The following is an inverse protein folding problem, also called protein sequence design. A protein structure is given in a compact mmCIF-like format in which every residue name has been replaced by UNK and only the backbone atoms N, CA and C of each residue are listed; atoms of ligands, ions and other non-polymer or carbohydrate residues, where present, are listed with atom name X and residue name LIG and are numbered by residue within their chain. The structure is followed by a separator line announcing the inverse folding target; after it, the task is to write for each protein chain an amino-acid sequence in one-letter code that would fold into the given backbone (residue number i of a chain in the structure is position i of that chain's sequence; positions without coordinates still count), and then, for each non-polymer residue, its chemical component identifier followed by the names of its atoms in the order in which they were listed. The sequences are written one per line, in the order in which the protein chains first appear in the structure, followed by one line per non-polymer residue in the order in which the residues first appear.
data_IF_330693218910
#
_entry.id   IF_330693218910
#
_cell.length_a   1.000
_cell.length_b   1.000
_cell.length_c   1.000
_cell.angle_alpha   90.00
_cell.angle_beta   90.00
_cell.angle_gamma   90.00
#
_symmetry.space_group_name_H-M   'P 1'
#
loop_
_entity.id
_entity.type
_entity.pdbx_description
1 polymer ?
#
# COMPACT_ATOMS: atom_id res chain seq x y z
N UNK A 1 -54.06 69.35 -79.53
CA UNK A 1 -55.11 68.54 -78.89
C UNK A 1 -54.42 67.62 -77.50
N UNK A 2 -55.07 67.42 -76.73
CA UNK A 2 -54.46 66.81 -75.50
C UNK A 2 -55.23 65.64 -75.45
N UNK A 3 -54.60 64.42 -75.50
CA UNK A 3 -55.01 62.76 -75.50
C UNK A 3 -55.08 62.50 -73.86
N UNK A 4 -56.11 61.62 -73.97
CA UNK A 4 -56.06 61.34 -72.37
C UNK A 4 -56.15 59.54 -72.25
N UNK A 5 -55.23 59.62 -71.22
CA UNK A 5 -55.09 57.58 -71.42
C UNK A 5 -56.27 57.28 -70.29
N UNK A 6 -56.70 55.74 -70.54
CA UNK A 6 -57.69 55.97 -69.48
C UNK A 6 -57.66 54.15 -69.47
N UNK A 7 -57.25 53.52 -68.16
CA UNK A 7 -56.98 52.37 -68.25
C UNK A 7 -58.18 51.49 -67.48
N UNK A 8 -58.78 50.25 -68.56
CA UNK A 8 -60.23 50.50 -67.59
C UNK A 8 -60.03 48.12 -67.35
N UNK A 9 -59.81 47.47 -66.32
CA UNK A 9 -59.27 46.51 -66.47
C UNK A 9 -58.69 45.71 -66.82
N UNK A 10 -57.16 46.50 -66.59
CA UNK A 10 -56.04 45.80 -66.96
C UNK A 10 -55.41 46.08 -68.05
N UNK A 11 -56.35 47.49 -69.11
CA UNK A 11 -56.12 46.99 -70.37
C UNK A 11 -56.13 48.75 -70.80
N UNK A 12 -54.94 48.92 -71.48
CA UNK A 12 -54.60 50.79 -71.37
C UNK A 12 -55.16 51.16 -72.75
N UNK A 13 -56.23 52.19 -72.85
CA UNK A 13 -56.89 53.05 -73.99
C UNK A 13 -56.48 54.54 -73.95
N UNK A 14 -55.98 54.93 -75.45
CA UNK A 14 -55.75 56.04 -75.86
C UNK A 14 -57.11 56.09 -76.17
N UNK A 15 -56.93 57.79 -75.95
CA UNK A 15 -58.30 58.68 -76.52
C UNK A 15 -58.63 59.90 -77.48
N UNK A 16 -58.37 60.72 -78.40
CA UNK A 16 -58.52 61.22 -78.81
C UNK A 16 -59.54 62.29 -79.15
N UNK A 17 -59.63 63.30 -78.22
CA UNK A 17 -60.86 64.36 -78.63
C UNK A 17 -60.93 65.06 -79.64
N UNK A 18 -62.34 64.65 -80.51
CA UNK A 18 -63.17 66.00 -81.14
C UNK A 18 -64.55 66.16 -80.27
N UNK A 19 -64.43 67.25 -79.85
CA UNK A 19 -64.86 68.24 -79.53
C UNK A 19 -66.49 66.99 -78.92
N UNK A 20 -66.88 67.14 -77.82
CA UNK A 20 -68.23 67.35 -76.98
C UNK A 20 -67.82 66.39 -75.22
N UNK A 21 -68.71 67.25 -74.87
CA UNK A 21 -68.95 67.20 -73.25
C UNK A 21 -69.23 65.79 -72.51
N UNK A 22 -68.23 65.47 -71.62
CA UNK A 22 -69.00 65.23 -70.26
C UNK A 22 -68.28 64.97 -69.11
N UNK A 23 -67.66 65.45 -67.84
CA UNK A 23 -67.35 66.05 -66.89
C UNK A 23 -67.17 64.09 -65.86
N UNK A 24 -66.41 64.22 -65.03
CA UNK A 24 -66.61 63.98 -63.46
C UNK A 24 -65.52 62.73 -63.25
N UNK A 25 -64.14 63.29 -62.42
CA UNK A 25 -63.42 62.31 -61.59
C UNK A 25 -63.86 61.05 -61.25
N UNK A 26 -62.89 60.05 -61.28
CA UNK A 26 -62.81 59.31 -60.03
C UNK A 26 -61.20 58.71 -59.51
N UNK A 27 -60.40 59.23 -58.38
CA UNK A 27 -59.22 59.10 -57.87
C UNK A 27 -58.34 57.76 -58.32
N UNK A 28 -57.68 57.83 -58.59
CA UNK A 28 -55.67 57.20 -58.58
C UNK A 28 -55.46 56.45 -57.38
N UNK A 29 -55.96 55.58 -56.62
CA UNK A 29 -55.22 54.95 -55.96
C UNK A 29 -53.96 54.57 -55.80
N UNK A 30 -52.96 54.87 -55.17
CA UNK A 30 -51.60 54.74 -55.32
C UNK A 30 -51.07 53.24 -54.83
N UNK A 31 -51.11 52.50 -56.53
CA UNK A 31 -50.65 51.38 -56.72
C UNK A 31 -50.06 51.20 -58.08
N UNK A 32 -48.87 51.51 -58.75
CA UNK A 32 -48.90 51.23 -60.50
C UNK A 32 -48.43 52.58 -60.96
N UNK A 33 -47.03 52.71 -60.55
CA UNK A 33 -46.60 54.17 -61.12
C UNK A 33 -46.34 54.01 -62.94
N UNK A 34 -47.63 54.07 -63.57
CA UNK A 34 -47.51 54.66 -64.61
C UNK A 34 -47.79 55.95 -64.90
N UNK A 35 -46.55 56.64 -65.90
CA UNK A 35 -46.51 57.73 -65.77
C UNK A 35 -46.81 57.83 -67.47
N UNK A 36 -47.24 59.01 -67.97
CA UNK A 36 -47.80 59.24 -69.45
C UNK A 36 -46.74 59.93 -69.60
N UNK A 37 -46.25 60.09 -70.95
CA UNK A 37 -45.09 61.79 -70.91
C UNK A 37 -45.92 62.23 -72.14
N UNK A 38 -46.76 62.14 -72.75
CA UNK A 38 -47.24 62.71 -74.56
C UNK A 38 -48.00 62.02 -74.84
N UNK A 39 -49.20 62.63 -75.62
CA UNK A 39 -49.31 62.07 -76.74
C UNK A 39 -49.66 63.20 -78.15
N UNK A 40 -49.22 62.39 -79.30
CA UNK A 40 -49.28 63.45 -80.23
C UNK A 40 -49.91 62.16 -81.50
N UNK A 41 -50.24 63.20 -83.06
CA UNK A 41 -50.95 63.22 -83.83
C UNK A 41 -50.19 62.88 -85.30
N UNK A 42 -50.88 61.78 -85.78
CA UNK A 42 -49.54 61.54 -87.23
C UNK A 42 -50.32 62.72 -88.46
N UNK A 43 -49.78 62.91 -89.13
CA UNK A 43 -50.30 63.78 -90.15
C UNK A 43 -51.98 63.04 -90.95
N UNK A 44 -51.88 61.73 -91.11
CA UNK A 44 -52.95 60.76 -91.12
C UNK A 44 -53.98 60.94 -90.33
N UNK A 45 -53.83 61.52 -89.38
CA UNK A 45 -54.86 61.19 -88.26
C UNK A 45 -54.74 60.62 -87.09
N UNK A 46 -53.85 59.46 -87.44
CA UNK A 46 -53.93 58.25 -85.85
C UNK A 46 -53.30 59.13 -84.49
N UNK A 47 -53.61 58.43 -83.88
CA UNK A 47 -53.20 59.08 -82.31
C UNK A 47 -52.21 57.89 -81.57
N UNK A 48 -50.63 58.66 -81.60
CA UNK A 48 -49.98 58.25 -80.86
C UNK A 48 -49.45 58.13 -79.25
N UNK A 49 -49.74 57.38 -78.59
CA UNK A 49 -49.22 57.62 -77.44
C UNK A 49 -48.21 56.61 -77.05
N UNK A 50 -46.87 56.94 -75.91
CA UNK A 50 -46.29 56.10 -75.11
C UNK A 50 -45.90 56.08 -73.89
N UNK A 51 -45.99 54.59 -73.52
CA UNK A 51 -46.36 54.28 -72.21
C UNK A 51 -44.87 53.86 -71.35
N UNK A 52 -44.54 54.48 -70.70
CA UNK A 52 -43.45 53.36 -70.17
C UNK A 52 -43.92 52.48 -68.56
N UNK A 53 -43.65 51.03 -69.00
CA UNK A 53 -43.66 49.88 -68.13
C UNK A 53 -42.53 49.93 -67.23
N UNK A 54 -42.93 50.06 -65.61
CA UNK A 54 -42.32 49.75 -65.04
C UNK A 54 -41.59 47.63 -65.32
N UNK A 55 -40.40 47.82 -64.81
CA UNK A 55 -39.56 46.38 -65.05
C UNK A 55 -40.22 44.93 -64.59
N UNK A 56 -41.26 44.47 -65.13
CA UNK A 56 -41.93 43.47 -64.32
C UNK A 56 -40.75 42.04 -64.06
N UNK A 57 -39.37 42.62 -63.53
CA UNK A 57 -38.63 40.90 -63.05
C UNK A 57 -37.68 40.80 -61.86
N UNK A 58 -38.13 40.87 -60.71
CA UNK A 58 -37.44 40.49 -59.46
C UNK A 58 -38.36 38.92 -58.88
N UNK A 59 -38.43 38.30 -59.31
CA UNK A 59 -38.79 36.68 -58.98
C UNK A 59 -38.22 36.66 -57.81
N UNK A 60 -39.25 36.49 -56.51
CA UNK A 60 -38.71 36.39 -55.30
C UNK A 60 -38.18 35.16 -55.41
N UNK A 61 -38.91 33.97 -56.15
CA UNK A 61 -38.83 32.20 -56.30
C UNK A 61 -37.05 32.13 -56.23
N UNK A 62 -36.56 32.33 -56.69
CA UNK A 62 -34.59 32.25 -56.95
C UNK A 62 -34.17 32.77 -55.52
N UNK A 63 -34.43 33.61 -55.24
CA UNK A 63 -33.71 33.77 -53.53
C UNK A 63 -34.24 32.92 -52.45
N UNK A 64 -35.55 32.74 -52.68
CA UNK A 64 -35.41 31.54 -51.38
C UNK A 64 -35.56 30.30 -51.79
N UNK A 65 -35.64 29.71 -53.32
CA UNK A 65 -35.06 28.54 -53.13
C UNK A 65 -33.03 28.23 -52.94
N UNK A 66 -32.47 29.59 -53.63
CA UNK A 66 -30.95 29.35 -53.05
C UNK A 66 -30.71 29.22 -51.41
N UNK A 67 -31.61 30.26 -51.18
CA UNK A 67 -31.76 30.29 -49.37
C UNK A 67 -32.24 28.36 -49.32
N UNK A 68 -32.67 27.88 -49.34
CA UNK A 68 -33.30 26.43 -49.24
C UNK A 68 -32.19 25.97 -49.49
N UNK A 69 -31.32 26.22 -50.73
CA UNK A 69 -30.70 24.81 -51.32
C UNK A 69 -29.45 24.75 -50.11
N UNK A 70 -28.96 26.16 -49.48
CA UNK A 70 -28.10 26.43 -48.40
C UNK A 70 -28.17 25.98 -47.21
N UNK A 71 -29.52 25.94 -46.76
CA UNK A 71 -30.16 25.32 -45.55
C UNK A 71 -29.57 23.96 -45.60
N UNK A 72 -30.07 22.97 -46.80
CA UNK A 72 -30.11 21.56 -46.94
C UNK A 72 -28.26 20.86 -47.13
N UNK A 73 -27.93 21.82 -47.46
CA UNK A 73 -26.53 21.74 -47.45
C UNK A 73 -25.59 21.95 -46.08
N UNK A 74 -26.20 22.70 -45.18
CA UNK A 74 -26.15 23.19 -43.65
C UNK A 74 -26.35 21.55 -42.82
N UNK A 75 -27.52 21.33 -43.63
CA UNK A 75 -28.56 20.22 -42.59
C UNK A 75 -27.97 19.08 -42.74
N UNK A 76 -27.25 18.43 -44.44
CA UNK A 76 -26.51 17.70 -44.70
C UNK A 76 -25.16 17.11 -43.94
N UNK A 77 -24.04 18.49 -44.03
CA UNK A 77 -23.17 18.94 -43.19
C UNK A 77 -23.25 18.73 -41.66
N UNK A 78 -24.45 19.16 -40.93
CA UNK A 78 -24.23 19.09 -39.53
C UNK A 78 -24.55 17.49 -39.04
N UNK A 79 -25.63 16.81 -40.47
CA UNK A 79 -25.71 15.46 -40.01
C UNK A 79 -24.50 14.26 -40.35
N UNK A 80 -23.82 14.70 -41.28
CA UNK A 80 -22.45 13.79 -41.30
C UNK A 80 -21.56 14.34 -39.70
N UNK A 81 -21.66 15.59 -39.46
CA UNK A 81 -20.55 15.87 -38.01
C UNK A 81 -21.07 15.27 -36.96
N UNK A 82 -22.54 14.84 -37.17
CA UNK A 82 -23.03 14.20 -35.61
C UNK A 82 -22.97 12.49 -35.96
N UNK A 83 -22.78 12.08 -37.21
CA UNK A 83 -22.74 10.81 -36.97
C UNK A 83 -20.93 10.48 -36.92
N UNK A 84 -20.24 11.07 -37.64
CA UNK A 84 -18.87 11.10 -36.82
C UNK A 84 -18.63 11.71 -35.08
N UNK A 85 -19.33 12.18 -34.61
CA UNK A 85 -18.83 12.70 -33.30
C UNK A 85 -19.56 11.29 -32.43
N UNK A 86 -20.78 11.07 -32.89
CA UNK A 86 -21.37 9.81 -32.50
C UNK A 86 -20.52 8.42 -32.26
N UNK A 87 -19.78 8.62 -33.18
CA UNK A 87 -18.71 7.28 -33.69
C UNK A 87 -17.66 7.82 -32.64
N UNK A 88 -17.21 8.31 -32.51
CA UNK A 88 -16.13 8.94 -31.65
C UNK A 88 -16.92 9.03 -30.24
N UNK A 89 -17.76 9.82 -30.04
CA UNK A 89 -18.20 9.11 -28.23
C UNK A 89 -19.35 7.77 -28.03
N UNK A 90 -18.71 7.08 -29.25
CA UNK A 90 -19.15 5.46 -28.58
C UNK A 90 -17.99 4.97 -28.02
N UNK A 91 -16.68 4.96 -28.87
CA UNK A 91 -15.07 4.55 -29.21
C UNK A 91 -14.59 5.12 -27.66
N UNK A 92 -15.14 6.28 -27.63
CA UNK A 92 -14.55 7.22 -25.97
C UNK A 92 -15.06 6.55 -24.95
N UNK A 93 -16.34 6.11 -24.92
CA UNK A 93 -17.22 5.55 -23.72
C UNK A 93 -16.31 4.13 -23.68
N UNK A 94 -16.50 3.45 -24.55
CA UNK A 94 -15.95 2.03 -24.18
C UNK A 94 -14.45 2.39 -23.79
N UNK A 95 -13.56 2.80 -24.04
CA UNK A 95 -12.31 3.84 -23.87
C UNK A 95 -12.49 3.76 -22.04
N UNK A 96 -13.44 4.26 -21.63
CA UNK A 96 -13.46 5.00 -20.01
C UNK A 96 -13.64 4.00 -19.89
N UNK A 97 -15.18 2.64 -19.76
CA UNK A 97 -15.72 1.67 -19.42
C UNK A 97 -14.13 0.69 -19.12
N UNK A 98 -13.41 0.23 -20.30
CA UNK A 98 -12.78 -0.10 -19.88
C UNK A 98 -11.23 0.19 -18.78
N UNK A 99 -11.14 1.32 -18.79
CA UNK A 99 -10.11 2.11 -17.78
C UNK A 99 -10.68 1.78 -16.21
N UNK A 100 -12.55 2.26 -16.01
CA UNK A 100 -12.61 2.33 -15.21
C UNK A 100 -12.95 0.98 -14.56
N UNK A 101 -12.98 -0.66 -15.10
CA UNK A 101 -12.55 -1.51 -15.03
C UNK A 101 -11.39 -1.95 -14.44
N UNK A 102 -10.29 -1.46 -15.08
CA UNK A 102 -8.78 -1.79 -14.69
C UNK A 102 -8.44 -0.87 -13.34
N UNK A 103 -9.16 0.31 -13.48
CA UNK A 103 -9.23 1.17 -11.78
C UNK A 103 -9.46 0.19 -11.17
N UNK A 104 -10.58 -0.08 -10.85
CA UNK A 104 -10.95 -1.05 -10.09
C UNK A 104 -10.13 -2.60 -9.66
N UNK A 105 -9.57 -3.17 -10.74
CA UNK A 105 -8.72 -4.13 -10.20
C UNK A 105 -7.63 -3.70 -9.93
N UNK A 106 -7.23 -2.60 -9.73
CA UNK A 106 -5.88 -2.07 -9.43
C UNK A 106 -6.41 -1.78 -7.80
N UNK A 107 -7.61 -0.98 -7.34
CA UNK A 107 -8.14 -0.95 -5.91
C UNK A 107 -7.87 -1.78 -5.48
N UNK A 108 -8.44 -2.92 -5.75
CA UNK A 108 -8.79 -4.54 -5.06
C UNK A 108 -7.27 -4.67 -4.69
N UNK A 109 -6.14 -4.83 -5.51
CA UNK A 109 -4.92 -5.08 -5.18
C UNK A 109 -4.48 -3.95 -4.16
N UNK A 110 -4.38 -2.92 -4.45
CA UNK A 110 -4.11 -1.87 -3.07
C UNK A 110 -4.20 -2.24 -1.86
N UNK A 111 -5.69 -2.71 -1.94
CA UNK A 111 -6.66 -3.11 -0.41
C UNK A 111 -5.91 -4.43 -0.05
N UNK A 112 -5.85 -5.52 -0.46
CA UNK A 112 -5.52 -6.63 -0.74
C UNK A 112 -3.39 -6.53 -0.09
N UNK A 113 -2.97 -6.01 -0.87
CA UNK A 113 -1.56 -5.77 -0.61
C UNK A 113 -1.17 -5.06 0.95
N UNK A 114 -2.43 -3.97 1.24
CA UNK A 114 -2.31 -2.95 2.26
C UNK A 114 -2.87 -4.59 3.58
N UNK A 115 -4.01 -5.11 3.41
CA UNK A 115 -4.37 -6.43 4.24
C UNK A 115 -3.12 -7.38 4.62
N UNK A 116 -2.55 -7.62 3.38
CA UNK A 116 -1.33 -8.57 3.96
C UNK A 116 0.10 -7.78 4.36
N UNK A 117 0.09 -6.67 4.25
CA UNK A 117 1.15 -5.76 5.03
C UNK A 117 0.63 -6.12 6.85
N UNK A 118 -0.54 -5.98 6.98
CA UNK A 118 -1.01 -5.64 8.15
C UNK A 118 -0.87 -7.22 8.89
N UNK A 119 -1.49 -7.91 8.20
CA UNK A 119 -1.49 -9.60 8.71
C UNK A 119 0.26 -10.15 8.97
N UNK A 120 1.07 -9.44 8.04
CA UNK A 120 2.44 -9.81 7.96
C UNK A 120 3.17 -9.30 9.38
N UNK A 121 2.82 -8.05 9.23
CA UNK A 121 3.76 -7.26 10.26
C UNK A 121 3.20 -7.86 11.94
N UNK A 122 1.95 -8.28 11.80
CA UNK A 122 0.86 -8.67 13.29
C UNK A 122 1.97 -9.99 13.69
N UNK A 123 1.72 -11.34 12.44
CA UNK A 123 2.69 -11.89 12.60
C UNK A 123 4.16 -12.47 13.02
N UNK A 124 4.58 -11.41 12.20
CA UNK A 124 6.35 -11.42 12.66
C UNK A 124 6.50 -10.69 14.38
N UNK A 125 5.58 -9.73 14.34
CA UNK A 125 5.82 -8.80 15.67
C UNK A 125 5.26 -10.01 16.49
N UNK A 126 4.26 -10.79 16.62
CA UNK A 126 3.82 -11.60 17.58
C UNK A 126 5.16 -12.99 17.75
N UNK A 127 5.67 -13.36 16.51
CA UNK A 127 6.46 -14.46 16.67
C UNK A 127 7.89 -13.89 17.22
N UNK A 128 8.24 -12.32 16.98
CA UNK A 128 9.01 -12.04 17.64
C UNK A 128 9.20 -11.78 19.43
N UNK A 129 7.96 -11.26 20.26
CA UNK A 129 7.13 -11.68 21.12
C UNK A 129 7.27 -13.11 22.07
N UNK A 130 7.00 -14.06 21.21
CA UNK A 130 7.30 -15.74 21.70
C UNK A 130 8.42 -15.95 21.78
N UNK A 131 9.34 -15.15 21.25
CA UNK A 131 10.52 -15.97 21.37
C UNK A 131 11.60 -15.31 22.28
N UNK A 132 10.81 -13.85 22.27
CA UNK A 132 11.40 -13.50 23.79
C UNK A 132 10.90 -13.49 25.00
N UNK A 133 9.73 -13.91 25.47
CA UNK A 133 9.02 -15.00 25.94
C UNK A 133 9.69 -16.04 26.45
N UNK A 134 10.14 -16.60 25.23
CA UNK A 134 10.82 -18.11 25.85
C UNK A 134 12.35 -18.04 25.98
N UNK A 135 12.98 -16.88 25.52
CA UNK A 135 14.32 -16.63 26.20
C UNK A 135 14.45 -15.56 27.58
N UNK A 136 13.29 -15.26 27.91
CA UNK A 136 12.93 -14.37 29.32
C UNK A 136 13.24 -15.53 30.23
N UNK A 137 12.73 -16.80 30.43
CA UNK A 137 13.37 -17.67 31.63
C UNK A 137 14.81 -17.73 31.76
N UNK A 138 15.60 -17.63 30.78
CA UNK A 138 17.22 -18.21 30.96
C UNK A 138 18.08 -17.16 31.58
N UNK A 139 17.18 -15.75 31.96
CA UNK A 139 17.96 -14.58 32.99
C UNK A 139 18.18 -15.59 34.32
N UNK A 140 17.20 -16.04 35.11
CA UNK A 140 17.25 -16.31 36.31
C UNK A 140 18.71 -17.57 36.36
N UNK A 141 18.14 -18.41 35.61
CA UNK A 141 18.97 -19.64 35.36
C UNK A 141 20.37 -18.72 35.04
N UNK A 142 20.98 -17.83 34.25
CA UNK A 142 22.21 -17.32 34.34
C UNK A 142 22.66 -16.97 35.43
N UNK A 143 21.64 -15.96 36.04
CA UNK A 143 22.01 -15.41 37.37
C UNK A 143 22.25 -16.47 38.55
N UNK A 144 21.89 -17.62 38.41
CA UNK A 144 21.70 -18.65 39.25
C UNK A 144 23.14 -19.65 39.08
N UNK A 145 24.02 -19.92 37.54
CA UNK A 145 25.17 -20.36 37.28
C UNK A 145 26.25 -19.14 37.66
N UNK A 146 26.02 -18.38 37.33
CA UNK A 146 26.97 -17.32 38.10
C UNK A 146 26.89 -17.33 39.71
N UNK A 147 25.95 -17.32 40.29
CA UNK A 147 26.47 -17.78 41.54
C UNK A 147 26.57 -18.90 42.15
N UNK A 148 26.41 -20.15 41.28
CA UNK A 148 27.28 -21.37 41.53
C UNK A 148 28.73 -21.40 40.84
N UNK A 149 28.96 -20.37 40.03
CA UNK A 149 30.17 -20.50 39.90
C UNK A 149 31.21 -19.98 41.18
N UNK A 150 30.62 -18.71 41.61
CA UNK A 150 31.13 -18.25 42.54
C UNK A 150 31.37 -19.55 43.74
N UNK A 151 30.13 -20.23 43.90
CA UNK A 151 30.79 -21.07 45.37
C UNK A 151 31.58 -22.52 44.81
N UNK A 152 31.79 -22.58 43.62
CA UNK A 152 32.62 -23.65 43.47
C UNK A 152 34.15 -23.12 43.60
N UNK A 153 34.25 -21.78 43.15
CA UNK A 153 35.39 -21.25 43.69
C UNK A 153 35.50 -21.55 45.17
N UNK A 154 34.96 -21.00 45.96
CA UNK A 154 35.51 -21.34 47.84
C UNK A 154 35.24 -22.62 47.74
N UNK A 155 34.49 -23.69 47.52
CA UNK A 155 34.61 -24.53 47.65
C UNK A 155 36.51 -25.38 47.46
N UNK A 156 36.44 -24.86 46.30
CA UNK A 156 38.09 -25.29 45.73
C UNK A 156 39.07 -24.63 46.79
N UNK A 157 39.04 -23.60 46.88
CA UNK A 157 40.02 -22.90 48.15
C UNK A 157 39.60 -23.61 49.30
N UNK A 158 38.56 -24.06 49.94
CA UNK A 158 38.41 -24.74 51.06
C UNK A 158 39.32 -26.21 50.93
N UNK A 159 39.06 -26.90 49.97
CA UNK A 159 39.68 -28.18 49.88
C UNK A 159 41.28 -28.04 50.03
N UNK A 160 41.47 -27.08 49.35
CA UNK A 160 42.89 -26.53 49.63
C UNK A 160 43.46 -26.65 50.64
N UNK A 161 42.66 -25.73 51.86
CA UNK A 161 42.96 -25.34 52.81
C UNK A 161 42.99 -26.57 53.74
N UNK A 162 41.87 -27.03 53.83
CA UNK A 162 41.84 -28.92 54.33
C UNK A 162 42.95 -29.79 53.68
N UNK A 163 42.88 -29.75 52.56
CA UNK A 163 44.24 -30.72 51.84
C UNK A 163 45.62 -30.79 52.74
N UNK A 164 45.89 -29.52 52.73
CA UNK A 164 46.83 -28.71 53.56
C UNK A 164 47.11 -28.96 54.61
N UNK A 165 46.03 -29.21 55.50
CA UNK A 165 46.00 -29.00 56.76
C UNK A 165 46.36 -30.53 57.06
N UNK A 166 45.78 -31.42 56.06
CA UNK A 166 45.59 -32.74 56.36
C UNK A 166 46.87 -33.44 55.95
N UNK A 167 47.51 -32.77 54.96
CA UNK A 167 49.17 -33.18 54.59
C UNK A 167 50.56 -32.56 56.19
N UNK A 168 49.93 -31.13 56.75
CA UNK A 168 50.66 -31.13 58.13
C UNK A 168 50.69 -31.75 59.46
N UNK A 169 48.99 -32.39 59.45
CA UNK A 169 48.62 -33.62 60.43
C UNK A 169 49.37 -35.02 59.74
N UNK A 170 49.47 -35.35 58.44
CA UNK A 170 49.84 -36.31 58.39
C UNK A 170 51.97 -36.23 58.56
N UNK A 171 52.00 -35.36 58.16
CA UNK A 171 53.66 -35.37 58.37
C UNK A 171 53.96 -35.30 60.08
N UNK A 172 53.09 -34.28 60.85
CA UNK A 172 53.53 -34.08 61.93
C UNK A 172 53.30 -36.18 62.74
N UNK A 173 52.23 -36.62 62.40
CA UNK A 173 51.94 -38.09 62.55
C UNK A 173 53.04 -39.08 62.15
N UNK A 174 53.43 -38.18 60.93
CA UNK A 174 54.51 -39.55 60.18
C UNK A 174 56.21 -39.31 60.86
N UNK A 175 56.21 -38.11 61.55
CA UNK A 175 57.74 -37.24 62.38
C UNK A 175 57.30 -38.18 64.06
N UNK A 176 56.13 -38.55 64.48
CA UNK A 176 56.09 -39.40 65.52
C UNK A 176 56.64 -40.78 65.23
N UNK A 177 57.96 -40.89 65.68
CA UNK A 177 58.59 -42.18 65.43
C UNK A 177 58.00 -43.69 66.20
N UNK A 178 57.30 -43.65 65.57
CA UNK A 178 56.46 -44.93 66.23
C UNK A 178 57.46 -46.26 66.26
N UNK A 179 58.30 -46.22 65.36
CA UNK A 179 59.16 -47.24 65.24
C UNK A 179 60.52 -47.10 66.68
N UNK A 180 60.70 -46.11 66.70
CA UNK A 180 61.81 -45.63 68.01
C UNK A 180 60.96 -46.22 68.90
N UNK A 181 59.79 -45.61 69.21
CA UNK A 181 58.86 -45.95 70.15
C UNK A 181 59.25 -47.24 70.77
N UNK A 182 58.13 -47.87 69.62
CA UNK A 182 58.29 -49.90 69.64
C UNK A 182 58.93 -50.29 70.01
N UNK A 183 60.87 -50.25 69.48
CA UNK A 183 61.94 -50.12 69.96
C UNK A 183 62.33 -50.29 71.14
N UNK A 184 62.09 -49.20 71.57
CA UNK A 184 62.31 -48.78 73.00
C UNK A 184 61.17 -49.94 74.06
N UNK A 185 60.24 -49.79 73.59
CA UNK A 185 58.81 -50.90 74.26
C UNK A 185 59.99 -51.98 74.21
N UNK A 186 60.35 -52.58 73.37
CA UNK A 186 60.43 -53.89 73.36
C UNK A 186 61.59 -53.98 73.94
N UNK A 187 63.08 -52.76 73.97
CA UNK A 187 64.00 -53.42 74.98
C UNK A 187 63.61 -53.57 76.25
N UNK A 188 62.61 -52.10 76.33
CA UNK A 188 62.40 -52.49 77.98
C UNK A 188 61.33 -53.95 77.97
N UNK A 189 61.08 -54.03 77.56
CA UNK A 189 60.00 -55.27 77.77
C UNK A 189 61.13 -56.53 78.04
N UNK A 190 62.19 -56.87 77.34
CA UNK A 190 63.22 -57.80 76.95
C UNK A 190 63.83 -57.69 78.81
N UNK A 191 64.32 -56.60 79.12
CA UNK A 191 64.98 -56.23 80.62
C UNK A 191 64.29 -56.54 81.51
N UNK A 192 62.90 -56.01 81.11
CA UNK A 192 62.10 -56.52 82.43
C UNK A 192 61.65 -58.30 82.51
N UNK A 193 61.87 -58.80 81.62
CA UNK A 193 61.71 -60.15 81.34
C UNK A 193 63.11 -60.82 81.98
N UNK A 194 64.02 -59.93 81.64
CA UNK A 194 65.28 -60.28 82.00
C UNK A 194 65.31 -60.38 83.82
N UNK A 195 65.04 -59.33 84.43
CA UNK A 195 64.92 -58.92 85.32
C UNK A 195 64.13 -60.16 86.28
N UNK A 196 62.58 -60.78 85.42
CA UNK A 196 61.38 -61.48 86.27
C UNK A 196 62.19 -62.64 86.12
N UNK A 197 63.40 -63.48 85.31
CA UNK A 197 64.10 -64.46 85.34
C UNK A 197 64.87 -64.31 86.06
N UNK A 198 65.78 -63.40 86.20
CA UNK A 198 66.46 -63.28 87.58
C UNK A 198 66.32 -63.04 88.66
N UNK A 199 64.50 -62.78 88.90
CA UNK A 199 63.99 -62.96 90.12
C UNK A 199 63.21 -64.42 90.84
N UNK A 200 63.10 -65.16 89.66
CA UNK A 200 62.85 -66.23 89.60
C UNK A 200 64.24 -67.60 89.44
N UNK A 201 64.90 -66.94 90.03
CA UNK A 201 66.26 -68.04 90.00
C UNK A 201 65.42 -68.19 91.22
N UNK A 202 65.86 -69.76 91.81
CA UNK A 202 65.98 -70.09 93.10
C UNK A 202 66.95 -69.37 94.26
N UNK A 203 67.05 -68.65 94.68
CA UNK A 203 67.89 -68.27 95.65
C UNK A 203 66.94 -68.46 97.39
N UNK A 204 66.78 -69.80 97.49
CA UNK A 204 67.83 -70.13 99.23
C UNK A 204 66.69 -72.08 99.47
N UNK A 205 68.02 -72.43 100.11
CA UNK A 205 68.60 -73.90 100.07
C UNK A 205 67.30 -73.53 101.44
N UNK A 206 66.57 -74.36 101.47
CA UNK A 206 65.49 -74.89 102.94
C UNK A 206 65.50 -76.11 103.09
N UNK A 207 65.76 -77.02 101.70
CA UNK A 207 65.74 -78.48 102.22
C UNK A 207 67.07 -79.17 102.46
N UNK A 208 67.51 -78.48 103.44
CA UNK A 208 68.65 -78.99 103.54
C UNK A 208 68.41 -80.00 105.38
N UNK A 209 67.05 -79.76 105.52
CA UNK A 209 66.43 -80.53 106.80
C UNK A 209 65.77 -81.90 107.35
N UNK A 210 65.03 -82.06 105.67
CA UNK A 210 64.08 -83.01 106.12
C UNK A 210 63.89 -84.32 105.04
N UNK A 211 65.25 -84.70 104.61
CA UNK A 211 65.06 -86.27 103.58
C UNK A 211 66.49 -86.94 104.15
N UNK A 212 66.88 -87.34 105.42
CA UNK A 212 68.20 -87.93 105.95
C UNK A 212 67.69 -89.01 107.07
N UNK A 213 66.21 -88.85 107.42
CA UNK A 213 65.89 -89.53 108.47
C UNK A 213 64.59 -90.33 107.57
N UNK A 214 64.59 -91.21 107.17
CA UNK A 214 63.61 -92.24 107.05
C UNK A 214 64.09 -93.52 105.80
N UNK A 215 64.87 -94.07 105.43
CA UNK A 215 65.40 -94.88 105.14
C UNK A 215 65.80 -96.58 105.65
N UNK A 216 64.97 -97.64 106.36
CA UNK A 216 65.64 -98.40 107.35
C UNK A 216 66.63 -99.08 106.91
N UNK A 217 66.52 -99.43 108.26
CA UNK A 217 67.92 -101.13 108.13
C UNK A 217 69.48 -100.96 107.84
#
# INVERSE_FOLDING_TARGET
MKGLLKVYDGSVYCLCSRLREVMMSKTIGPKEGWQVYSSAQDPDGRCICTVVAPEQNLCSRDAKSKQLRQLLEKVQNMSQSIEVLNLRTQRDFQYVLKMETQMTGLKDKFRQIEDDRKTLMTKHFQDLQEKMDELQPLIPVLEQYKTDAKLIVQFKEEIQNLTAVLTAIQEEIGVYDYEELHLRVISLETRLRGCMTKLSKPQLNVDLYIRGTFAEL
#
